data_IF_480154561745
#
_entry.id   IF_480154561745
#
_cell.length_a   1.000
_cell.length_b   1.000
_cell.length_c   1.000
_cell.angle_alpha   90.00
_cell.angle_beta   90.00
_cell.angle_gamma   90.00
#
_symmetry.space_group_name_H-M   'P 1'
#
loop_
_entity.id
_entity.type
_entity.pdbx_description
1 polymer ?
#
# COMPACT_ATOMS: atom_id res chain seq x y z
N UNK A 1 -8.65 6.05 -11.15
CA UNK A 1 -9.80 6.87 -12.76
C UNK A 1 -10.44 7.91 -12.31
N UNK A 2 -9.82 9.40 -13.15
CA UNK A 2 -10.32 10.35 -12.70
C UNK A 2 -11.23 10.95 -14.18
N UNK A 3 -12.41 10.83 -13.96
CA UNK A 3 -13.38 11.40 -14.60
C UNK A 3 -13.24 12.86 -15.23
N UNK A 4 -12.46 14.11 -14.41
CA UNK A 4 -12.39 15.53 -14.45
C UNK A 4 -11.24 15.71 -15.22
N UNK A 5 -10.11 15.38 -14.86
CA UNK A 5 -8.79 15.66 -15.69
C UNK A 5 -8.20 14.31 -16.11
N UNK A 6 -8.85 13.58 -16.87
CA UNK A 6 -8.06 12.08 -17.45
C UNK A 6 -7.33 11.43 -16.53
N UNK A 7 -7.25 10.03 -16.74
CA UNK A 7 -6.36 9.07 -15.68
C UNK A 7 -4.99 8.99 -16.66
N UNK A 8 -3.73 9.17 -16.22
CA UNK A 8 -2.50 8.85 -15.98
C UNK A 8 -2.71 7.33 -16.84
N UNK A 9 -1.86 7.36 -17.80
CA UNK A 9 -1.53 6.07 -17.91
C UNK A 9 -0.51 5.22 -17.48
N UNK A 10 -0.39 4.41 -17.11
CA UNK A 10 0.52 3.14 -16.68
C UNK A 10 1.63 3.24 -17.91
N UNK A 11 2.33 2.78 -17.96
CA UNK A 11 3.74 3.14 -19.10
C UNK A 11 4.28 2.01 -19.74
N UNK A 12 3.85 0.80 -19.13
CA UNK A 12 4.57 0.01 -19.57
C UNK A 12 3.30 -0.97 -20.55
N UNK A 13 2.07 -0.54 -20.93
CA UNK A 13 1.40 -1.40 -22.05
C UNK A 13 1.16 -0.22 -23.08
N UNK A 14 1.50 0.08 -24.23
CA UNK A 14 1.59 1.29 -25.18
C UNK A 14 0.42 1.34 -25.87
N UNK A 15 -0.08 0.32 -25.66
CA UNK A 15 -1.38 -0.22 -26.57
C UNK A 15 -2.71 -0.29 -26.22
N UNK A 16 -2.62 -1.00 -24.79
CA UNK A 16 -3.84 -0.87 -24.21
C UNK A 16 -3.91 0.23 -22.93
N UNK A 17 -4.05 0.96 -22.75
CA UNK A 17 -4.14 2.03 -21.10
C UNK A 17 -4.74 1.32 -20.01
N UNK A 18 -3.35 1.20 -19.10
CA UNK A 18 -3.68 0.21 -17.88
C UNK A 18 -3.59 1.21 -16.85
N UNK A 19 -4.44 1.33 -15.54
CA UNK A 19 -4.78 2.02 -14.38
C UNK A 19 -3.20 1.94 -13.93
N UNK A 20 -2.86 2.98 -13.68
CA UNK A 20 -1.62 3.37 -12.70
C UNK A 20 -1.73 2.83 -11.03
N UNK A 21 -3.03 2.55 -10.87
CA UNK A 21 -3.15 2.85 -8.94
C UNK A 21 -3.53 4.07 -8.92
N UNK A 22 -3.59 4.11 -7.37
CA UNK A 22 -3.91 5.32 -6.75
C UNK A 22 -3.91 5.20 -5.08
N UNK A 23 -4.15 6.30 -4.80
CA UNK A 23 -4.60 8.11 -5.50
C UNK A 23 -3.41 8.99 -6.09
N UNK A 24 -2.10 8.10 -5.59
CA UNK A 24 -0.64 8.99 -6.39
C UNK A 24 -0.55 8.40 -7.42
N UNK A 25 -1.52 8.55 -8.38
CA UNK A 25 -1.23 7.95 -10.16
C UNK A 25 -0.43 8.65 -10.61
N UNK A 26 -0.63 9.85 -10.68
CA UNK A 26 0.47 10.84 -11.28
C UNK A 26 1.84 11.01 -11.01
N UNK A 27 2.12 10.63 -9.29
CA UNK A 27 3.13 10.24 -8.83
C UNK A 27 3.98 9.64 -9.44
N UNK A 28 2.97 8.53 -9.16
CA UNK A 28 4.05 7.35 -10.09
C UNK A 28 3.86 7.22 -11.89
N UNK A 29 3.53 7.76 -12.22
CA UNK A 29 3.54 7.67 -13.44
C UNK A 29 4.71 8.75 -13.86
N UNK A 30 4.65 9.84 -13.40
CA UNK A 30 5.50 11.27 -13.82
C UNK A 30 7.37 10.26 -13.40
N UNK A 31 7.56 9.44 -11.92
CA UNK A 31 8.48 8.95 -11.66
C UNK A 31 8.59 7.21 -12.63
N UNK A 32 7.73 6.90 -13.02
CA UNK A 32 7.99 5.69 -13.72
C UNK A 32 8.43 5.63 -15.38
N UNK A 33 7.73 7.13 -15.60
CA UNK A 33 8.23 7.45 -16.99
C UNK A 33 8.99 8.54 -17.28
N UNK A 34 10.56 8.49 -15.98
CA UNK A 34 11.21 9.46 -16.17
C UNK A 34 11.24 10.68 -16.16
N UNK A 35 10.08 11.28 -15.87
CA UNK A 35 10.03 12.40 -15.70
C UNK A 35 10.27 13.28 -14.44
N UNK A 36 10.25 12.52 -13.70
CA UNK A 36 10.98 13.05 -12.39
C UNK A 36 12.00 11.81 -12.13
N UNK A 37 12.68 12.05 -10.69
CA UNK A 37 13.64 11.15 -9.96
C UNK A 37 12.81 10.17 -9.20
N UNK A 38 12.12 11.11 -8.27
CA UNK A 38 10.80 10.74 -7.38
C UNK A 38 9.99 11.75 -7.31
N UNK A 39 8.98 10.94 -5.97
CA UNK A 39 7.51 11.94 -6.18
C UNK A 39 7.15 11.77 -4.64
N UNK A 40 6.57 12.40 -4.09
CA UNK A 40 6.05 12.36 -2.89
C UNK A 40 4.36 11.89 -2.95
N UNK A 41 4.11 10.80 -2.58
CA UNK A 41 2.88 10.57 -2.24
C UNK A 41 1.81 10.65 -0.87
N UNK A 42 0.46 9.89 -0.74
CA UNK A 42 -0.20 9.91 0.62
C UNK A 42 -0.58 8.50 0.70
N UNK A 43 -0.59 7.70 1.76
CA UNK A 43 -1.08 5.80 1.82
C UNK A 43 -2.35 5.92 2.89
N UNK A 44 -3.38 5.83 2.90
CA UNK A 44 -4.23 6.25 3.75
C UNK A 44 -4.50 4.48 3.84
N UNK A 45 -4.63 3.17 2.54
CA UNK A 45 -5.31 2.12 2.26
C UNK A 45 -4.04 1.50 1.50
N UNK A 46 -3.37 2.33 0.92
CA UNK A 46 -2.59 1.28 -0.34
C UNK A 46 -1.82 3.04 -1.17
N UNK A 47 -2.11 3.88 -0.78
CA UNK A 47 -1.82 5.05 -2.38
C UNK A 47 -0.69 5.44 -2.61
N UNK A 48 0.26 4.89 -1.74
CA UNK A 48 1.75 4.72 -2.42
C UNK A 48 2.01 3.58 -2.66
N UNK A 49 2.16 2.60 -2.00
CA UNK A 49 2.58 1.23 -2.15
C UNK A 49 1.52 0.66 -3.52
N UNK A 50 0.37 1.33 -3.72
CA UNK A 50 -0.56 0.06 -5.22
C UNK A 50 -0.12 0.69 -6.53
N UNK A 51 0.16 2.42 -6.38
CA UNK A 51 0.57 2.73 -7.40
C UNK A 51 1.99 2.29 -8.31
N UNK A 52 3.06 2.35 -6.65
CA UNK A 52 4.07 1.85 -6.80
C UNK A 52 4.36 0.73 -7.36
N UNK A 53 3.64 -0.51 -7.31
CA UNK A 53 3.67 -1.57 -7.35
C UNK A 53 3.04 -1.43 -8.89
N UNK A 54 1.96 -0.92 -9.10
CA UNK A 54 1.87 -1.67 -10.96
C UNK A 54 2.72 -0.49 -11.49
N UNK A 55 3.31 0.47 -11.30
CA UNK A 55 4.34 1.45 -12.51
C UNK A 55 6.07 0.99 -12.05
N UNK A 56 5.87 -0.44 -11.10
CA UNK A 56 7.63 -1.13 -11.34
C UNK A 56 8.41 -0.35 -10.38
N UNK A 57 8.16 0.39 -9.34
CA UNK A 57 8.98 1.50 -8.54
C UNK A 57 8.73 1.02 -7.23
N UNK A 58 9.69 1.55 -6.40
CA UNK A 58 9.77 1.35 -5.22
C UNK A 58 9.24 2.54 -4.10
N UNK A 59 8.28 1.98 -3.49
CA UNK A 59 7.26 2.72 -2.79
C UNK A 59 7.00 2.64 -1.26
N UNK A 60 7.75 3.03 -0.47
CA UNK A 60 7.56 3.87 1.15
C UNK A 60 6.37 3.85 1.72
N UNK A 61 5.34 3.39 2.32
CA UNK A 61 4.21 3.99 3.26
C UNK A 61 5.03 3.99 4.78
N UNK A 62 5.34 5.03 5.28
CA UNK A 62 5.79 5.43 6.47
C UNK A 62 4.85 5.05 7.67
N UNK A 63 5.27 4.62 8.50
CA UNK A 63 4.16 4.72 10.12
C UNK A 63 3.38 6.23 10.65
N UNK A 64 2.34 5.76 11.01
CA UNK A 64 2.06 7.00 11.23
C UNK A 64 2.91 7.76 12.36
N UNK A 65 2.72 8.95 11.75
CA UNK A 65 3.13 10.49 13.11
C UNK A 65 4.58 10.57 12.49
N UNK A 66 5.58 9.23 11.73
CA UNK A 66 6.87 9.97 10.67
C UNK A 66 7.29 11.08 10.08
N UNK A 67 6.45 11.21 9.31
CA UNK A 67 6.51 12.43 8.48
C UNK A 67 5.31 13.39 8.76
N UNK A 68 5.46 14.74 9.26
CA UNK A 68 4.47 15.27 9.46
C UNK A 68 3.26 15.97 8.46
N UNK A 69 2.25 15.95 9.01
CA UNK A 69 1.20 16.25 7.79
C UNK A 69 0.67 17.75 7.31
N UNK A 70 1.54 19.14 8.05
CA UNK A 70 0.96 19.68 7.67
C UNK A 70 1.03 20.63 6.25
N UNK A 71 -0.26 20.80 6.00
CA UNK A 71 -0.76 21.07 4.73
C UNK A 71 -0.57 20.53 4.02
N UNK A 72 -1.02 18.73 4.03
CA UNK A 72 -1.90 17.90 3.78
C UNK A 72 -2.98 17.49 3.79
N UNK A 73 -3.80 17.76 2.35
CA UNK A 73 -5.43 17.67 2.37
C UNK A 73 -5.66 16.58 3.15
N UNK A 74 -6.45 16.37 4.05
CA UNK A 74 -6.71 14.60 4.98
C UNK A 74 -7.82 13.86 3.98
N UNK A 75 -7.80 12.87 4.11
CA UNK A 75 -8.95 11.80 3.78
C UNK A 75 -9.11 10.96 5.03
N UNK A 76 -8.30 10.92 5.79
CA UNK A 76 -8.05 10.20 7.03
C UNK A 76 -7.10 10.64 8.37
N UNK A 77 -7.59 11.79 9.24
CA UNK A 77 -6.57 11.80 9.98
C UNK A 77 -5.70 11.21 11.02
N UNK A 78 -6.46 9.58 11.20
CA UNK A 78 -5.87 8.75 11.85
C UNK A 78 -5.05 7.56 10.50
N UNK A 79 -5.45 7.45 9.55
CA UNK A 79 -4.71 6.40 8.65
C UNK A 79 -3.67 7.22 7.59
N UNK A 80 -4.40 8.35 7.68
CA UNK A 80 -3.22 8.73 6.33
C UNK A 80 -1.45 9.39 6.67
N UNK A 81 -0.99 8.55 5.83
CA UNK A 81 0.59 8.34 6.11
C UNK A 81 1.56 9.17 4.45
N UNK A 82 2.62 10.05 5.10
CA UNK A 82 2.95 10.67 3.28
C UNK A 82 4.37 9.54 2.96
N UNK A 83 4.22 9.42 2.08
CA UNK A 83 5.81 8.43 1.74
C UNK A 83 6.07 8.68 -0.08
N UNK A 84 7.59 8.55 -0.23
CA UNK A 84 7.87 8.30 -1.16
C UNK A 84 7.66 7.19 -2.29
N UNK A 85 7.35 7.83 -3.51
CA UNK A 85 7.78 6.89 -4.70
C UNK A 85 9.11 7.03 -5.52
N UNK A 86 9.86 6.30 -5.36
CA UNK A 86 11.35 6.61 -6.43
C UNK A 86 11.38 5.23 -7.16
N UNK A 87 12.96 5.12 -7.98
CA UNK A 87 13.20 3.89 -8.94
C UNK A 87 14.02 2.89 -7.60
N UNK A 88 14.69 3.46 -6.39
CA UNK A 88 15.36 2.73 -5.33
C UNK A 88 14.99 2.39 -4.22
N UNK A 89 15.26 1.96 -2.82
CA UNK A 89 14.99 1.98 -1.84
C UNK A 89 16.23 3.10 -1.20
N UNK A 90 17.50 3.27 -1.93
CA UNK A 90 18.29 4.70 -1.60
C UNK A 90 17.80 6.14 -2.09
N UNK A 91 16.90 6.46 -2.94
CA UNK A 91 16.05 7.20 -3.18
C UNK A 91 14.96 7.61 -2.35
N UNK A 92 14.23 6.60 -1.93
CA UNK A 92 12.95 6.62 -0.23
C UNK A 92 13.76 7.15 0.43
N UNK A 93 14.77 6.30 0.86
CA UNK A 93 15.50 7.25 2.13
C UNK A 93 15.50 8.62 2.01
N UNK A 94 16.61 9.04 1.33
CA UNK A 94 16.96 10.31 0.77
C UNK A 94 15.51 11.15 0.63
N UNK A 95 14.14 11.23 0.19
CA UNK A 95 12.96 11.75 0.10
C UNK A 95 12.60 11.88 1.32
N UNK A 96 12.70 10.39 2.03
CA UNK A 96 12.32 10.57 3.72
C UNK A 96 12.84 11.23 4.58
N UNK A 97 13.94 11.52 4.62
CA UNK A 97 14.85 12.12 5.30
C UNK A 97 14.46 13.64 5.19
N UNK A 98 14.24 14.33 3.81
CA UNK A 98 13.74 15.64 3.54
C UNK A 98 12.71 15.81 4.09
N UNK A 99 11.87 14.74 3.67
CA UNK A 99 10.03 15.56 4.69
C UNK A 99 10.11 15.25 5.70
N UNK A 100 11.24 14.16 6.40
CA UNK A 100 11.28 14.91 7.94
C UNK A 100 12.25 15.95 8.32
N UNK A 101 12.48 16.74 7.81
CA UNK A 101 13.75 17.76 8.00
C UNK A 101 14.68 16.97 8.31
N UNK A 102 15.35 16.00 8.23
CA UNK A 102 16.63 14.92 8.94
C UNK A 102 17.64 15.65 8.23
N UNK A 103 18.82 15.89 8.61
CA UNK A 103 20.09 15.82 8.44
C UNK A 103 20.85 14.80 7.62
N UNK A 104 20.79 13.66 8.40
CA UNK A 104 21.32 12.57 8.92
C UNK A 104 20.54 11.76 9.02
N UNK A 105 20.78 10.35 8.60
CA UNK A 105 19.89 9.15 8.87
C UNK A 105 20.60 7.75 9.65
N UNK A 106 19.84 7.11 10.06
CA UNK A 106 20.45 5.61 11.00
C UNK A 106 20.63 4.61 10.22
N UNK A 107 20.00 4.60 9.12
CA UNK A 107 19.70 3.54 8.09
C UNK A 107 20.40 3.47 7.34
N UNK A 108 21.31 2.43 7.70
CA UNK A 108 22.88 1.34 7.38
C UNK A 108 22.42 -0.29 6.36
N UNK A 109 22.69 -0.50 5.46
CA UNK A 109 22.92 -2.44 5.09
C UNK A 109 22.90 -2.59 6.10
N UNK A 110 21.77 -3.32 6.37
CA UNK A 110 21.74 -4.73 7.34
C UNK A 110 22.15 -6.10 6.40
N UNK A 111 23.07 -6.84 7.29
CA UNK A 111 23.28 -8.44 6.44
C UNK A 111 21.67 -9.21 6.40
N UNK A 112 21.54 -9.46 5.20
CA UNK A 112 20.36 -10.62 5.08
C UNK A 112 20.24 -12.07 5.89
N UNK A 113 21.65 -12.14 6.75
CA UNK A 113 21.89 -13.31 7.59
C UNK A 113 21.16 -13.09 9.19
N UNK A 114 21.07 -11.56 9.29
CA UNK A 114 20.16 -11.31 10.33
C UNK A 114 18.58 -11.42 10.09
N UNK A 115 18.46 -11.27 8.82
CA UNK A 115 16.71 -11.30 8.64
C UNK A 115 16.09 -12.32 8.65
N UNK A 116 14.82 -12.23 9.33
CA UNK A 116 13.94 -13.42 9.31
C UNK A 116 12.33 -12.22 8.74
N UNK A 117 11.61 -13.24 8.04
CA UNK A 117 10.49 -12.89 7.84
C UNK A 117 9.55 -14.17 7.94
N UNK A 118 7.86 -13.59 8.12
CA UNK A 118 7.11 -14.43 8.26
C UNK A 118 5.82 -13.77 6.91
N UNK A 119 5.45 -15.30 6.27
CA UNK A 119 4.82 -14.98 5.31
C UNK A 119 3.31 -15.37 5.51
N UNK A 120 2.59 -14.48 5.47
CA UNK A 120 0.72 -15.27 6.52
C UNK A 120 0.65 -15.74 4.80
N UNK A 121 -0.19 -16.66 4.99
CA UNK A 121 -0.48 -17.85 4.03
C UNK A 121 -2.02 -17.32 4.00
N UNK A 122 -3.05 -16.79 4.89
CA UNK A 122 -4.50 -16.16 4.82
C UNK A 122 -4.63 -15.34 4.67
N UNK A 123 -5.78 -14.51 3.50
CA UNK A 123 -5.97 -13.28 3.06
C UNK A 123 -4.99 -13.11 2.20
N UNK A 124 -3.99 -12.99 2.51
CA UNK A 124 -2.69 -12.14 1.61
C UNK A 124 -2.86 -12.76 0.12
N UNK A 125 -2.72 -13.95 0.26
CA UNK A 125 -2.11 -15.23 -0.90
C UNK A 125 -3.62 -15.33 -1.66
N UNK A 126 -4.64 -15.22 -1.38
CA UNK A 126 -5.86 -15.52 -1.98
C UNK A 126 -6.13 -15.10 -3.35
N UNK A 127 -6.71 -15.35 -4.31
CA UNK A 127 -7.11 -15.13 -5.81
C UNK A 127 -5.76 -14.28 -6.66
N UNK A 128 -4.77 -14.85 -5.95
CA UNK A 128 -3.23 -14.01 -7.22
C UNK A 128 -3.41 -14.42 -8.22
N UNK A 129 -3.19 -13.42 -9.49
CA UNK A 129 -2.39 -13.76 -10.24
C UNK A 129 -1.74 -14.39 -10.55
N UNK A 130 -1.74 -15.56 -12.21
CA UNK A 130 -0.30 -16.54 -11.42
C UNK A 130 0.82 -15.88 -11.97
N UNK A 131 1.09 -14.86 -12.83
CA UNK A 131 2.43 -14.50 -12.48
C UNK A 131 3.25 -13.66 -10.90
N UNK A 132 1.73 -12.72 -10.06
CA UNK A 132 2.19 -12.62 -8.92
C UNK A 132 2.34 -13.83 -8.22
N UNK A 133 2.02 -14.54 -8.09
CA UNK A 133 2.02 -15.80 -7.43
C UNK A 133 3.49 -16.38 -7.64
N UNK A 134 3.81 -16.27 -8.88
CA UNK A 134 5.56 -16.87 -9.30
C UNK A 134 6.00 -15.92 -9.06
N UNK A 135 5.93 -15.02 -9.37
CA UNK A 135 7.26 -13.90 -8.77
C UNK A 135 7.34 -13.94 -7.27
N UNK A 136 6.34 -13.94 -6.31
CA UNK A 136 6.39 -13.47 -5.22
C UNK A 136 6.98 -15.02 -4.50
N UNK A 137 7.28 -16.20 -4.80
CA UNK A 137 7.34 -17.64 -4.83
C UNK A 137 8.83 -17.44 -5.12
N UNK A 138 9.49 -17.13 -6.19
CA UNK A 138 10.45 -17.28 -6.92
C UNK A 138 11.87 -16.32 -5.98
N UNK A 139 11.07 -14.87 -5.91
CA UNK A 139 11.33 -14.01 -4.55
C UNK A 139 11.97 -14.31 -3.25
N UNK A 140 11.15 -15.19 -2.65
CA UNK A 140 11.07 -15.82 -1.69
C UNK A 140 12.38 -17.15 -2.02
N UNK A 141 12.19 -17.85 -2.55
CA UNK A 141 13.06 -18.37 -2.99
C UNK A 141 14.87 -17.49 -3.07
N UNK A 142 15.26 -16.75 -3.95
CA UNK A 142 16.55 -16.36 -4.02
C UNK A 142 16.51 -15.48 -2.62
N UNK A 143 15.76 -15.17 -1.82
CA UNK A 143 15.42 -14.77 -0.65
C UNK A 143 16.29 -15.55 0.69
N UNK A 144 15.70 -17.07 0.59
CA UNK A 144 16.06 -18.01 1.24
C UNK A 144 17.79 -18.19 0.94
N UNK A 145 18.03 -18.35 -0.33
CA UNK A 145 19.41 -18.51 -0.74
C UNK A 145 20.28 -17.85 -0.77
N UNK A 146 19.38 -16.39 -0.38
CA UNK A 146 20.66 -15.79 -0.29
C UNK A 146 20.86 -15.04 1.56
N UNK A 147 20.40 -16.44 2.44
CA UNK A 147 20.39 -16.92 3.93
C UNK A 147 19.36 -15.94 4.62
N UNK A 148 18.12 -15.27 4.31
CA UNK A 148 17.22 -14.88 4.87
C UNK A 148 15.98 -16.18 5.61
N UNK A 149 16.26 -15.99 6.48
CA UNK A 149 15.00 -17.27 7.38
C UNK A 149 13.84 -17.05 7.34
N UNK A 150 13.24 -17.55 6.86
CA UNK A 150 11.29 -17.43 5.98
C UNK A 150 11.12 -18.42 7.24
N UNK A 151 9.40 -17.83 7.76
CA UNK A 151 8.74 -18.54 8.27
C UNK A 151 7.06 -18.23 7.55
N UNK A 152 6.48 -19.71 7.62
CA UNK A 152 5.16 -19.36 6.76
C UNK A 152 4.16 -19.92 7.95
N UNK A 153 2.91 -19.43 8.07
CA UNK A 153 2.01 -19.83 8.39
C UNK A 153 0.71 -19.04 8.59
N UNK A 154 -0.27 -19.58 9.40
CA UNK A 154 -1.93 -18.52 9.28
C UNK A 154 -1.62 -17.20 9.98
N UNK A 155 -2.45 -16.27 9.70
CA UNK A 155 -1.93 -14.96 10.37
C UNK A 155 -3.99 -14.63 10.59
N UNK A 156 -4.82 -15.59 11.46
CA UNK A 156 -5.97 -15.13 11.71
C UNK A 156 -6.14 -13.22 11.99
N UNK A 157 -5.43 -12.52 12.63
CA UNK A 157 -5.31 -11.47 12.76
C UNK A 157 -5.67 -10.46 11.39
N UNK A 158 -5.53 -11.05 10.14
CA UNK A 158 -5.46 -10.39 8.64
C UNK A 158 -6.88 -10.93 8.40
N UNK A 159 -7.67 -12.23 9.20
CA UNK A 159 -9.37 -12.43 8.66
C UNK A 159 -10.26 -11.67 9.64
N UNK A 160 -9.02 -11.06 10.88
CA UNK A 160 -10.44 -10.47 11.95
C UNK A 160 -10.48 -8.88 11.62
N UNK A 161 -9.13 -8.77 10.95
CA UNK A 161 -9.44 -6.83 10.31
C UNK A 161 -10.22 -6.74 9.49
N UNK A 162 -10.86 -8.13 8.53
CA UNK A 162 -11.52 -8.33 7.64
C UNK A 162 -12.59 -8.05 7.89
N UNK A 163 -12.92 -8.96 9.14
CA UNK A 163 -14.67 -9.32 9.46
C UNK A 163 -14.48 -8.19 10.27
N UNK A 164 -13.74 -7.43 10.92
CA UNK A 164 -14.59 -6.29 11.81
C UNK A 164 -14.92 -4.87 11.03
N UNK A 165 -13.69 -4.89 9.59
CA UNK A 165 -14.28 -3.77 8.77
C UNK A 165 -15.63 -3.93 7.98
N UNK A 166 -15.69 -5.23 7.84
CA UNK A 166 -17.37 -5.64 6.54
C UNK A 166 -18.33 -5.22 7.84
N UNK A 167 -18.25 -5.48 9.13
CA UNK A 167 -19.29 -5.73 10.46
C UNK A 167 -19.23 -3.57 10.92
N UNK A 168 -18.68 -3.36 10.83
CA UNK A 168 -18.58 -1.86 11.84
C UNK A 168 -18.03 -0.63 10.53
N UNK A 169 -17.81 -1.01 9.64
CA UNK A 169 -17.09 -0.38 8.67
C UNK A 169 -15.80 0.08 8.78
N UNK A 170 -15.00 1.67 7.95
CA UNK A 170 -13.59 1.65 8.12
C UNK A 170 -13.28 3.00 8.66
N UNK A 171 -12.71 3.67 9.27
CA UNK A 171 -12.07 4.58 9.81
C UNK A 171 -11.72 5.55 8.88
N UNK A 172 -11.37 5.41 7.50
CA UNK A 172 -11.02 5.62 6.69
C UNK A 172 -12.27 6.42 6.36
N UNK A 173 -13.54 5.27 5.76
CA UNK A 173 -14.49 5.82 5.32
C UNK A 173 -15.38 6.98 6.36
N UNK A 174 -15.21 6.74 7.77
CA UNK A 174 -16.11 7.52 8.96
C UNK A 174 -15.38 9.27 8.88
N UNK A 175 -13.92 8.88 8.88
CA UNK A 175 -13.34 10.41 8.86
C UNK A 175 -13.03 11.05 7.33
N UNK A 176 -13.26 10.23 6.20
CA UNK A 176 -13.65 10.75 5.27
C UNK A 176 -15.04 11.31 4.83
N UNK A 177 -16.03 10.92 5.74
CA UNK A 177 -17.20 11.58 5.71
C UNK A 177 -17.42 13.02 6.59
N UNK A 178 -16.47 12.40 7.65
CA UNK A 178 -16.34 13.72 8.38
C UNK A 178 -15.83 15.07 7.83
N UNK A 179 -14.53 14.77 6.76
CA UNK A 179 -14.07 16.14 5.79
C UNK A 179 -14.68 16.29 5.34
N UNK A 180 -15.85 15.34 4.32
CA UNK A 180 -16.12 15.89 3.15
C UNK A 180 -17.88 15.96 3.32
N UNK A 181 -18.77 16.50 4.12
CA UNK A 181 -19.60 15.88 4.16
C UNK A 181 -20.38 16.96 3.64
N UNK A 182 -20.20 18.39 3.83
CA UNK A 182 -20.87 19.39 3.32
C UNK A 182 -20.60 19.66 1.40
N UNK A 183 -19.53 18.54 0.74
CA UNK A 183 -19.90 18.22 -0.43
C UNK A 183 -20.46 17.33 -1.04
N UNK A 184 -20.67 16.36 -0.06
CA UNK A 184 -21.42 15.33 -0.51
C UNK A 184 -22.75 14.85 -0.17
N UNK A 185 -23.73 15.87 0.75
CA UNK A 185 -24.61 16.05 0.68
C UNK A 185 -25.21 17.15 0.20
N UNK A 186 -24.25 18.04 -0.03
CA UNK A 186 -24.66 19.56 -0.72
C UNK A 186 -24.88 19.95 -2.10
N UNK A 187 -25.34 20.85 -2.69
CA UNK A 187 -25.22 21.44 -3.66
C UNK A 187 -24.12 21.02 -5.21
N UNK A 188 -23.17 21.17 -4.63
CA UNK A 188 -21.64 20.39 -5.46
C UNK A 188 -21.45 19.14 -5.10
N UNK A 189 -22.35 18.10 -4.89
CA UNK A 189 -22.13 16.35 -5.23
C UNK A 189 -22.19 16.12 -6.41
N UNK A 190 -22.91 16.67 -7.75
CA UNK A 190 -22.69 16.36 -8.97
C UNK A 190 -21.26 16.90 -9.37
N UNK A 191 -20.67 17.74 -8.78
CA UNK A 191 -19.56 18.11 -9.51
C UNK A 191 -18.26 17.02 -8.66
N UNK A 192 -18.64 16.36 -8.09
CA UNK A 192 -17.94 15.14 -7.92
C UNK A 192 -17.76 13.64 -8.65
N UNK A 193 -16.83 13.04 -8.78
CA UNK A 193 -17.09 11.13 -9.01
C UNK A 193 -17.85 10.45 -8.02
N UNK A 194 -19.26 9.63 -8.77
CA UNK A 194 -19.95 9.17 -8.14
C UNK A 194 -19.39 7.93 -7.37
N UNK A 195 -18.30 7.52 -7.61
CA UNK A 195 -17.48 6.57 -6.75
C UNK A 195 -16.55 6.60 -6.07
N UNK A 196 -16.51 8.19 -5.78
CA UNK A 196 -16.05 9.09 -4.87
C UNK A 196 -16.97 9.18 -3.93
N UNK A 197 -18.23 9.52 -4.19
CA UNK A 197 -19.25 9.72 -3.12
C UNK A 197 -19.64 8.71 -2.90
N UNK A 198 -19.92 7.53 -3.38
CA UNK A 198 -20.44 6.16 -3.03
C UNK A 198 -19.88 5.71 -1.74
N UNK A 199 -18.24 5.79 -2.06
CA UNK A 199 -16.87 5.75 -0.48
C UNK A 199 -17.38 6.34 0.75
N UNK A 200 -17.01 7.41 0.08
CA UNK A 200 -17.30 8.83 1.31
C UNK A 200 -18.80 8.31 2.11
N UNK A 201 -19.70 8.46 1.42
CA UNK A 201 -21.00 8.37 1.94
C UNK A 201 -21.34 6.35 2.65
N UNK A 202 -20.65 5.90 2.56
CA UNK A 202 -20.42 4.31 3.09
C UNK A 202 -19.86 4.87 4.58
N UNK A 203 -19.17 5.99 4.95
CA UNK A 203 -19.06 6.53 6.65
C UNK A 203 -20.23 7.03 7.68
N UNK A 204 -21.60 7.36 6.40
CA UNK A 204 -22.95 8.29 7.10
C UNK A 204 -23.66 6.98 8.28
N UNK A 205 -23.55 6.13 7.77
CA UNK A 205 -24.37 5.16 8.66
C UNK A 205 -23.36 4.81 10.00
N UNK A 206 -21.88 4.70 10.39
CA UNK A 206 -21.38 4.85 10.86
C UNK A 206 -21.76 4.96 12.62
N UNK A 207 -21.63 4.40 13.56
CA UNK A 207 -22.14 4.91 15.06
C UNK A 207 -20.99 5.45 15.81
N UNK A 208 -20.94 5.89 17.05
CA UNK A 208 -19.33 5.93 17.69
C UNK A 208 -19.07 5.03 18.53
N UNK A 209 -20.03 3.75 18.64
CA UNK A 209 -19.47 2.49 19.13
C UNK A 209 -18.63 1.78 17.90
N UNK A 210 -19.00 1.74 16.64
CA UNK A 210 -18.32 1.38 16.15
C UNK A 210 -17.13 1.40 15.23
N UNK A 211 -16.86 2.98 16.04
CA UNK A 211 -15.34 3.84 15.73
C UNK A 211 -14.30 3.29 17.38
N UNK A 212 -15.62 3.37 18.46
CA UNK A 212 -14.38 2.52 19.45
C UNK A 212 -14.31 1.01 19.45
N UNK A 213 -15.34 0.46 19.05
CA UNK A 213 -14.92 -1.33 18.48
C UNK A 213 -13.37 -1.39 17.63
N UNK A 214 -13.32 -0.40 16.38
CA UNK A 214 -12.32 -0.21 15.26
C UNK A 214 -11.20 0.16 16.06
N UNK A 215 -10.78 1.36 16.91
CA UNK A 215 -10.11 1.70 17.83
C UNK A 215 -9.38 0.80 18.39
N UNK A 216 -10.35 0.14 19.46
CA UNK A 216 -9.52 -1.16 20.12
C UNK A 216 -8.84 -2.16 19.46
N UNK A 217 -9.62 -2.34 18.38
CA UNK A 217 -8.89 -3.88 17.84
C UNK A 217 -7.67 -3.60 17.38
N UNK A 218 -7.27 -1.84 16.10
CA UNK A 218 -6.57 -2.04 16.08
C UNK A 218 -5.38 -1.90 17.22
N UNK A 219 -5.60 -1.57 18.54
CA UNK A 219 -4.21 -1.63 19.37
C UNK A 219 -4.68 -3.32 19.90
N UNK A 220 -5.37 -3.78 19.78
CA UNK A 220 -5.03 -5.28 20.07
C UNK A 220 -4.69 -6.26 19.13
N UNK A 221 -5.06 -6.21 18.07
CA UNK A 221 -4.26 -6.84 17.00
C UNK A 221 -2.93 -6.20 16.64
N UNK A 222 -2.33 -5.09 16.67
CA UNK A 222 -0.98 -4.84 16.76
C UNK A 222 -0.37 -5.37 17.98
N UNK A 223 -0.55 -5.40 19.19
CA UNK A 223 -0.23 -6.06 19.81
C UNK A 223 -0.35 -7.87 19.77
N UNK A 224 -0.87 -8.24 19.33
CA UNK A 224 -1.10 -9.47 19.41
C UNK A 224 0.16 -10.05 17.99
N UNK A 225 0.16 -9.42 16.45
CA UNK A 225 0.75 -9.63 16.08
C UNK A 225 2.36 -9.08 16.26
N UNK A 226 2.80 -8.30 17.20
CA UNK A 226 4.36 -8.40 17.52
C UNK A 226 4.68 -9.57 18.19
N UNK A 227 3.34 -10.10 19.40
CA UNK A 227 3.86 -11.28 20.02
C UNK A 227 4.09 -12.35 18.82
N UNK A 228 3.28 -12.34 17.59
CA UNK A 228 3.08 -13.63 17.18
C UNK A 228 3.68 -13.77 15.93
N UNK A 229 5.12 -12.66 15.77
CA UNK A 229 5.71 -12.93 14.59
C UNK A 229 7.42 -12.34 15.41
N UNK A 230 7.26 -11.50 16.23
CA UNK A 230 8.63 -11.11 17.39
C UNK A 230 9.48 -10.40 16.23
N UNK A 231 10.50 -10.47 16.26
CA UNK A 231 11.19 -9.60 15.43
C UNK A 231 11.39 -10.05 13.41
N UNK A 232 10.67 -10.70 13.34
CA UNK A 232 10.13 -10.78 11.72
C UNK A 232 9.47 -9.93 10.79
N UNK A 233 9.87 -9.76 9.96
CA UNK A 233 9.12 -8.53 9.33
C UNK A 233 8.35 -9.59 8.34
N UNK A 234 7.15 -8.64 7.84
CA UNK A 234 6.19 -9.39 7.15
C UNK A 234 6.84 -9.03 5.70
N UNK A 235 6.62 -10.45 4.84
CA UNK A 235 6.36 -10.19 3.56
C UNK A 235 5.12 -11.02 2.86
N UNK A 236 4.32 -10.20 1.65
CA UNK A 236 3.67 -10.63 0.65
C UNK A 236 3.48 -9.70 -0.09
N UNK A 237 2.88 -10.30 -1.30
CA UNK A 237 2.40 -9.28 -2.68
C UNK A 237 1.73 -8.15 -2.37
N UNK A 238 2.87 -6.93 -3.21
CA UNK A 238 1.70 -5.69 -2.55
C UNK A 238 0.26 -5.77 -3.29
N UNK A 239 -0.12 -5.90 -4.24
CA UNK A 239 -1.36 -6.35 -4.91
C UNK A 239 -1.11 -7.70 -5.04
N UNK A 240 -2.71 -8.09 -5.74
CA UNK A 240 -2.84 -9.59 -6.52
C UNK A 240 -2.89 -9.56 -7.13
N UNK A 241 -2.48 -8.48 -7.97
CA UNK A 241 -2.80 -8.63 -9.80
C UNK A 241 -2.23 -7.56 -10.44
N UNK A 242 -1.74 -7.64 -11.33
CA UNK A 242 -0.93 -6.71 -12.19
C UNK A 242 -1.75 -5.42 -13.08
N UNK A 243 -0.94 -4.28 -13.77
CA UNK A 243 -2.33 -2.97 -13.65
C UNK A 243 -3.28 -3.26 -14.54
N UNK A 244 -4.37 -3.31 -14.01
CA UNK A 244 -5.92 -3.80 -14.84
C UNK A 244 -6.18 -2.72 -16.08
N UNK A 245 -6.77 -3.14 -17.09
CA UNK A 245 -7.36 -2.37 -18.05
C UNK A 245 -7.94 -1.01 -17.71
N UNK A 246 -8.27 -0.02 -18.10
CA UNK A 246 -8.82 1.27 -18.17
C UNK A 246 -10.48 1.09 -18.50
N UNK A 247 -10.30 0.62 -19.84
CA UNK A 247 -11.91 0.47 -20.40
C UNK A 247 -13.08 -0.24 -19.50
N UNK A 248 -12.62 -1.51 -18.90
CA UNK A 248 -14.05 -2.45 -18.47
C UNK A 248 -14.18 -1.54 -17.04
N UNK A 249 -12.95 -0.69 -16.40
CA UNK A 249 -13.14 0.04 -15.07
C UNK A 249 -13.71 0.94 -15.29
N UNK A 250 -13.94 1.74 -16.51
CA UNK A 250 -14.59 3.09 -16.76
C UNK A 250 -16.03 2.54 -17.35
N UNK A 251 -16.67 1.87 -18.10
CA UNK A 251 -17.80 1.11 -18.50
C UNK A 251 -18.60 0.42 -17.17
N UNK A 252 -17.90 -0.15 -15.87
CA UNK A 252 -18.71 -0.71 -14.97
C UNK A 252 -17.91 -0.31 -13.33
N UNK A 253 -18.92 -0.02 -12.68
CA UNK A 253 -18.96 0.12 -11.33
C UNK A 253 -18.58 -1.00 -10.79
N UNK A 254 -19.18 -1.93 -11.10
CA UNK A 254 -19.03 -3.46 -10.14
C UNK A 254 -17.67 -4.20 -10.40
N UNK A 255 -17.22 -3.69 -11.44
CA UNK A 255 -15.92 -4.28 -12.19
C UNK A 255 -14.81 -3.32 -11.24
N UNK A 256 -15.30 -1.98 -11.75
CA UNK A 256 -13.93 -1.24 -10.94
C UNK A 256 -14.48 -1.48 -9.04
N UNK A 257 -15.36 -1.46 -8.95
CA UNK A 257 -15.44 -1.90 -7.06
C UNK A 257 -14.21 -3.28 -6.81
N UNK A 258 -14.76 -4.39 -7.33
CA UNK A 258 -13.95 -5.57 -7.09
C UNK A 258 -13.02 -5.30 -7.58
N UNK A 259 -11.89 -4.73 -8.33
CA UNK A 259 -10.45 -4.49 -9.13
C UNK A 259 -10.26 -3.57 -7.32
N UNK A 260 -10.63 -2.67 -7.33
CA UNK A 260 -10.24 -1.68 -5.85
C UNK A 260 -10.09 -2.41 -5.01
N UNK A 261 -11.52 -3.59 -4.48
CA UNK A 261 -11.38 -4.12 -3.03
C UNK A 261 -10.20 -5.37 -3.78
N UNK A 262 -10.05 -5.61 -4.85
CA UNK A 262 -8.45 -6.96 -5.15
C UNK A 262 -7.20 -5.80 -5.25
N UNK A 263 -7.21 -4.91 -5.43
CA UNK A 263 -6.09 -4.22 -5.31
C UNK A 263 -5.95 -3.35 -4.03
N UNK A 264 -6.63 -3.35 -3.04
CA UNK A 264 -6.19 -2.46 -1.36
C UNK A 264 -6.29 -4.12 -0.96
N UNK A 265 -6.75 -4.74 -0.65
CA UNK A 265 -6.87 -6.04 0.01
C UNK A 265 -6.00 -6.26 1.08
N UNK A 266 -4.43 -5.89 0.57
CA UNK A 266 -3.29 -6.25 1.28
C UNK A 266 -2.85 -5.32 1.51
N UNK A 267 -2.99 -4.33 1.47
CA UNK A 267 -2.07 -3.11 1.74
C UNK A 267 -2.82 -2.33 2.96
N UNK A 268 -4.56 -2.22 3.03
CA UNK A 268 -5.22 -1.92 3.92
C UNK A 268 -4.91 -2.42 5.51
N UNK A 269 -4.11 -3.24 5.46
CA UNK A 269 -4.19 -4.86 6.64
C UNK A 269 -2.71 -3.80 7.19
N UNK A 270 -2.04 -3.49 6.15
CA UNK A 270 -0.93 -2.40 7.04
C UNK A 270 -1.47 -1.34 7.74
N UNK A 271 -2.44 -0.51 6.71
CA UNK A 271 -3.19 1.03 7.48
C UNK A 271 -3.57 0.69 8.78
N UNK A 272 -4.09 -0.55 8.60
CA UNK A 272 -4.83 -1.20 10.01
C UNK A 272 -4.08 -0.97 11.23
N UNK A 273 -2.85 -1.96 10.74
CA UNK A 273 -2.00 -1.72 11.93
C UNK A 273 -1.03 -1.21 12.24
N UNK A 274 -0.67 0.31 11.24
CA UNK A 274 -0.04 1.08 11.47
C UNK A 274 1.60 0.19 11.16
N UNK A 275 1.69 -0.51 9.70
CA UNK A 275 2.72 -1.48 9.58
C UNK A 275 3.28 -0.64 8.49
N UNK A 276 4.74 0.23 8.66
CA UNK A 276 5.22 1.28 7.41
C UNK A 276 5.81 -0.48 6.78
N UNK A 277 5.49 0.00 5.16
CA UNK A 277 5.74 -0.98 4.47
C UNK A 277 6.57 -0.52 2.98
N UNK A 278 7.18 -1.09 2.11
CA UNK A 278 8.22 -1.01 1.06
C UNK A 278 7.82 -1.95 0.21
N UNK A 279 6.89 -1.50 -0.75
CA UNK A 279 6.72 -1.60 -2.08
C UNK A 279 7.87 -2.25 -2.96
N UNK A 280 8.35 -3.04 -3.39
CA UNK A 280 9.41 -3.13 -4.35
C UNK A 280 9.72 -3.69 -5.78
N UNK A 281 9.94 -3.84 -6.56
CA UNK A 281 9.41 -4.50 -8.10
C UNK A 281 10.18 -5.63 -7.87
N UNK A 282 9.64 -6.74 -8.43
CA UNK A 282 10.40 -8.27 -8.29
C UNK A 282 9.75 -9.01 -9.73
N UNK A 283 9.71 -8.51 -10.67
CA UNK A 283 9.59 -9.28 -11.87
C UNK A 283 8.18 -8.50 -12.93
N UNK A 284 7.65 -9.49 -13.77
CA UNK A 284 6.75 -8.96 -14.84
C UNK A 284 5.80 -9.97 -14.80
N UNK A 285 4.56 -9.58 -15.16
CA UNK A 285 3.80 -10.62 -16.00
C UNK A 285 4.26 -11.18 -17.42
N UNK A 286 3.37 -12.00 -18.00
CA UNK A 286 3.70 -12.41 -19.49
C UNK A 286 3.38 -10.93 -20.44
N UNK A 287 2.87 -9.83 -20.30
CA UNK A 287 2.59 -8.62 -20.58
C UNK A 287 3.63 -7.40 -20.62
N UNK A 288 4.63 -7.90 -19.52
CA UNK A 288 5.73 -7.04 -19.39
C UNK A 288 5.65 -6.38 -17.96
N UNK A 289 4.21 -6.27 -17.80
CA UNK A 289 3.41 -5.54 -16.70
C UNK A 289 3.90 -6.35 -14.95
N UNK A 290 4.56 -5.00 -14.57
CA UNK A 290 5.59 -5.65 -13.19
C UNK A 290 4.17 -5.80 -12.15
N UNK A 291 5.56 -6.90 -11.49
CA UNK A 291 4.85 -7.48 -9.91
C UNK A 291 5.72 -6.69 -9.17
N UNK A 292 5.12 -6.75 -7.59
CA UNK A 292 5.84 -6.02 -6.91
C UNK A 292 5.49 -7.22 -5.60
N UNK A 293 6.71 -7.16 -4.66
CA UNK A 293 7.11 -7.51 -3.16
C UNK A 293 6.55 -6.29 -2.43
N UNK A 294 5.82 -6.68 -0.85
CA UNK A 294 5.95 -6.07 -0.30
C UNK A 294 6.79 -6.22 1.31
N UNK A 295 7.60 -5.62 1.87
CA UNK A 295 8.23 -5.81 3.02
C UNK A 295 7.29 -5.07 4.58
N UNK A 296 6.85 -5.64 5.00
CA UNK A 296 6.46 -4.55 6.17
C UNK A 296 7.11 -4.69 7.25
N UNK A 297 6.91 -3.75 8.54
CA UNK A 297 7.48 -3.41 9.74
C UNK A 297 6.87 -3.90 10.82
N UNK A 298 6.90 -3.87 12.13
CA UNK A 298 6.18 -3.28 12.95
C UNK A 298 5.46 -1.06 13.34
N UNK A 299 5.25 -0.97 13.47
CA UNK A 299 4.68 0.51 13.64
C UNK A 299 6.03 1.50 14.62
N UNK A 300 6.69 2.17 13.71
CA UNK A 300 7.95 2.77 14.40
C UNK A 300 8.89 2.32 13.86
N UNK A 301 8.83 0.70 13.17
CA UNK A 301 10.50 0.65 12.47
C UNK A 301 10.91 0.46 11.65
N UNK A 302 10.71 1.97 10.96
CA UNK A 302 10.90 1.98 9.22
C UNK A 302 12.23 2.45 9.45
N UNK A 303 13.17 2.73 9.82
CA UNK A 303 14.60 2.97 10.19
C UNK A 303 15.22 1.34 9.64
N UNK A 304 14.67 0.29 10.70
CA UNK A 304 15.24 -1.58 10.24
C UNK A 304 14.34 -1.60 9.22
N UNK A 305 13.40 -1.47 8.66
CA UNK A 305 12.72 -1.66 7.31
C UNK A 305 13.22 -0.79 6.00
N UNK A 306 13.64 0.13 5.98
CA UNK A 306 14.58 0.53 5.32
C UNK A 306 16.12 -0.05 4.88
N UNK A 307 16.32 0.06 6.14
CA UNK A 307 17.86 -0.71 6.63
C UNK A 307 17.88 -2.23 6.01
N UNK A 308 16.95 -2.93 5.78
CA UNK A 308 16.96 -4.44 5.58
C UNK A 308 16.35 -4.14 3.72
N UNK A 309 15.73 -2.95 3.84
CA UNK A 309 15.14 -2.54 2.25
C UNK A 309 16.80 -2.41 1.41
N UNK A 310 17.80 -1.88 1.62
CA UNK A 310 18.86 -1.85 1.40
C UNK A 310 19.54 -2.61 0.72
N UNK A 311 19.41 -4.02 1.54
CA UNK A 311 20.04 -5.23 1.22
C UNK A 311 19.12 -6.44 0.44
N UNK A 312 17.61 -6.20 0.50
CA UNK A 312 16.43 -7.04 0.23
C UNK A 312 17.01 -6.20 -1.45
N UNK A 313 16.75 -5.29 -1.91
CA UNK A 313 16.55 -4.82 -2.85
C UNK A 313 16.69 -5.39 -4.48
N UNK A 314 17.88 -5.62 -3.92
CA UNK A 314 18.95 -6.38 -5.27
C UNK A 314 18.71 -8.04 -5.36
N UNK A 315 18.39 -8.27 -4.37
CA UNK A 315 17.81 -10.19 -4.32
C UNK A 315 16.24 -10.32 -4.81
N UNK A 316 15.44 -9.10 -4.07
CA UNK A 316 14.15 -8.80 -4.75
C UNK A 316 13.96 -8.78 -6.46
N UNK A 317 14.76 -8.03 -6.95
CA UNK A 317 14.92 -7.68 -8.35
C UNK A 317 14.98 -8.53 -9.17
N UNK A 318 16.10 -9.55 -8.42
CA UNK A 318 16.60 -10.74 -9.17
C UNK A 318 17.45 -10.44 -9.97
#
# INVERSE_FOLDING_TARGET
LNPHFGTPHNPFDPDTPRAPGGSSAGSAVAVASGLAPCAIGTDTGGSVRIPSAFNGLTGHKSSEGRIPKGGVFPLSETLDTVGPLARSVEDCILLDMVMRGAATTTVRRLPLSGLSLFVPETVVLTDLDSAVAANFEATLSRLEQAGVKIARGPLDIFAEIVRITAEHGSLGAAEAYHVHRSLVEGPDVGRIDRRVVARIMGGKPMSALDLVIIEHARREFAARLAEKIGDALIAMPTVPMTAPKIAPLEADDAVFGMNNLKALRNTMLGNFLNLPGLALPNGTDEHGLPTSFLLCALGGDDDRLLSYGLSVEKVVRG
#
